data_IF_399484589370
#
_entry.id   IF_399484589370
#
_cell.length_a   1.000
_cell.length_b   1.000
_cell.length_c   1.000
_cell.angle_alpha   90.00
_cell.angle_beta   90.00
_cell.angle_gamma   90.00
#
_symmetry.space_group_name_H-M   'P 1'
#
loop_
_entity.id
_entity.type
_entity.pdbx_description
1 polymer ?
#
# COMPACT_ATOMS: atom_id res chain seq x y z
N UNK A 1 16.10 -12.38 -33.98
CA UNK A 1 17.31 -12.20 -33.23
C UNK A 1 17.36 -11.12 -32.03
N UNK A 2 17.68 -11.47 -31.00
CA UNK A 2 17.89 -10.26 -29.81
C UNK A 2 16.52 -10.19 -28.25
N UNK A 3 16.19 -11.31 -28.13
CA UNK A 3 15.58 -11.34 -26.75
C UNK A 3 16.55 -11.57 -25.37
N UNK A 4 17.86 -10.52 -25.61
CA UNK A 4 18.82 -10.42 -24.51
C UNK A 4 18.36 -9.15 -23.72
N UNK A 5 17.77 -8.37 -24.07
CA UNK A 5 17.82 -7.13 -23.96
C UNK A 5 17.09 -6.90 -22.16
N UNK A 6 17.39 -7.27 -21.67
CA UNK A 6 17.02 -7.39 -19.60
C UNK A 6 17.84 -8.44 -18.98
N UNK A 7 18.51 -9.50 -19.11
CA UNK A 7 18.90 -10.21 -18.05
C UNK A 7 20.06 -9.61 -17.93
N UNK A 8 20.60 -9.59 -16.69
CA UNK A 8 21.69 -9.07 -15.69
C UNK A 8 22.94 -10.31 -16.32
N UNK A 9 24.12 -9.44 -16.68
CA UNK A 9 24.69 -11.04 -17.47
C UNK A 9 25.48 -11.70 -16.74
N UNK A 10 25.30 -11.43 -15.28
CA UNK A 10 25.69 -12.89 -14.06
C UNK A 10 24.58 -14.05 -14.44
N UNK A 11 23.38 -14.18 -15.39
CA UNK A 11 21.90 -14.84 -15.39
C UNK A 11 22.17 -15.87 -16.92
N UNK A 12 22.76 -15.00 -17.09
CA UNK A 12 23.04 -15.83 -19.02
C UNK A 12 23.67 -16.84 -19.00
N UNK A 13 22.67 -17.80 -19.62
CA UNK A 13 23.26 -19.17 -18.87
C UNK A 13 22.21 -20.10 -18.33
N UNK A 14 21.89 -19.56 -17.21
CA UNK A 14 20.78 -20.40 -16.30
C UNK A 14 19.38 -20.44 -17.17
N UNK A 15 18.34 -21.38 -16.91
CA UNK A 15 17.40 -21.88 -17.42
C UNK A 15 16.49 -20.84 -16.63
N UNK A 16 15.72 -19.45 -17.08
CA UNK A 16 15.54 -18.81 -16.18
C UNK A 16 13.64 -18.94 -16.22
N UNK A 17 13.13 -19.81 -15.63
CA UNK A 17 11.89 -19.77 -15.47
C UNK A 17 10.39 -18.61 -15.10
N UNK A 18 9.89 -18.39 -15.97
CA UNK A 18 8.87 -16.39 -15.86
C UNK A 18 7.94 -17.30 -15.22
N UNK A 19 7.49 -17.24 -14.05
CA UNK A 19 5.81 -17.34 -13.54
C UNK A 19 4.84 -16.58 -13.89
N UNK A 20 3.91 -16.63 -14.30
CA UNK A 20 2.93 -15.62 -14.75
C UNK A 20 1.35 -15.72 -14.16
N UNK A 21 0.85 -14.66 -13.25
CA UNK A 21 -0.49 -14.78 -12.46
C UNK A 21 -1.19 -14.69 -13.43
N UNK A 22 -2.25 -15.26 -13.73
CA UNK A 22 -3.28 -14.50 -14.76
C UNK A 22 -5.05 -13.96 -13.66
N UNK A 23 -5.38 -13.21 -13.93
CA UNK A 23 -6.02 -12.34 -13.08
C UNK A 23 -7.49 -12.76 -13.93
N UNK A 24 -8.46 -13.47 -13.76
CA UNK A 24 -9.75 -13.91 -14.14
C UNK A 24 -11.02 -13.14 -13.72
N UNK A 25 -11.20 -13.06 -12.52
CA UNK A 25 -12.49 -12.55 -11.78
C UNK A 25 -12.52 -11.38 -11.22
N UNK A 26 -13.27 -10.04 -12.26
CA UNK A 26 -13.46 -8.89 -11.75
C UNK A 26 -14.58 -8.30 -11.31
N UNK A 27 -15.45 -9.24 -11.02
CA UNK A 27 -16.90 -9.23 -10.60
C UNK A 27 -17.12 -8.28 -9.18
N UNK A 28 -15.69 -7.86 -8.29
CA UNK A 28 -15.74 -6.95 -7.49
C UNK A 28 -14.47 -5.79 -7.20
N UNK A 29 -14.67 -5.19 -8.92
CA UNK A 29 -13.78 -4.59 -8.42
C UNK A 29 -14.98 -2.61 -8.19
N UNK A 30 -14.43 -2.08 -7.78
CA UNK A 30 -14.84 -0.72 -7.23
C UNK A 30 -13.61 0.38 -7.43
N UNK A 31 -14.71 1.28 -7.92
CA UNK A 31 -14.08 2.85 -7.96
C UNK A 31 -13.53 3.55 -6.86
N UNK A 32 -12.79 3.97 -6.90
CA UNK A 32 -11.63 4.62 -5.55
C UNK A 32 -11.71 6.49 -5.95
N UNK A 33 -12.91 7.32 -5.19
CA UNK A 33 -12.68 8.51 -5.91
C UNK A 33 -11.22 9.32 -5.79
N UNK A 34 -10.97 9.79 -6.44
CA UNK A 34 -9.12 10.82 -6.53
C UNK A 34 -9.18 11.18 -5.28
N UNK A 35 -9.58 11.93 -4.23
CA UNK A 35 -8.91 12.41 -3.17
C UNK A 35 -8.94 10.76 -1.88
N UNK A 36 -9.71 10.33 -1.90
CA UNK A 36 -9.33 9.25 -1.17
C UNK A 36 -8.38 8.04 -1.92
N UNK A 37 -8.25 7.60 -3.11
CA UNK A 37 -6.92 7.13 -3.13
C UNK A 37 -5.85 7.81 -3.21
N UNK A 38 -5.62 9.53 -3.22
CA UNK A 38 -4.29 10.25 -3.04
C UNK A 38 -4.47 10.19 -1.60
N UNK A 39 -5.46 10.26 -0.37
CA UNK A 39 -5.26 10.26 0.56
C UNK A 39 -4.65 8.61 0.99
N UNK A 40 -5.29 7.49 0.82
CA UNK A 40 -4.93 6.34 1.13
C UNK A 40 -3.44 6.22 0.70
N UNK A 41 -2.56 6.87 -0.87
CA UNK A 41 -1.37 6.99 -0.79
C UNK A 41 -0.47 7.71 0.13
N UNK A 42 -1.03 8.41 0.41
CA UNK A 42 -0.59 9.33 1.94
C UNK A 42 0.09 8.65 3.01
N UNK A 43 -1.24 7.80 3.16
CA UNK A 43 -1.11 6.73 4.35
C UNK A 43 -0.51 5.60 4.29
N UNK A 44 -0.31 4.95 2.73
CA UNK A 44 0.49 4.18 2.76
C UNK A 44 2.40 4.75 3.14
N UNK A 45 2.68 5.68 2.28
CA UNK A 45 3.61 6.38 3.03
C UNK A 45 3.81 6.53 4.50
N UNK A 46 3.27 6.72 5.10
CA UNK A 46 2.82 6.88 6.62
C UNK A 46 3.83 5.61 7.40
N UNK A 47 2.72 5.02 6.84
CA UNK A 47 2.64 3.46 7.37
C UNK A 47 4.85 2.68 7.57
N UNK A 48 4.73 2.66 5.91
CA UNK A 48 6.23 2.21 5.58
C UNK A 48 6.96 3.22 5.62
N UNK A 49 7.19 4.77 6.25
CA UNK A 49 7.83 5.26 7.00
C UNK A 49 8.03 5.32 8.34
N UNK A 50 7.26 4.83 8.91
CA UNK A 50 6.86 4.55 10.12
C UNK A 50 6.82 6.00 10.99
N UNK A 51 6.01 7.14 10.26
CA UNK A 51 5.74 7.93 10.46
C UNK A 51 4.01 8.29 11.30
N UNK A 52 3.77 8.74 12.60
CA UNK A 52 2.82 8.57 13.69
C UNK A 52 1.68 10.08 12.88
N UNK A 53 3.35 10.88 12.81
CA UNK A 53 2.22 12.45 12.75
C UNK A 53 1.27 11.95 11.35
N UNK A 54 2.23 11.77 9.66
CA UNK A 54 1.89 11.45 8.66
C UNK A 54 0.40 10.63 8.66
N UNK A 55 0.36 9.79 9.38
CA UNK A 55 -0.77 8.35 9.50
C UNK A 55 -1.71 9.22 10.28
N UNK A 56 -1.59 10.29 11.63
CA UNK A 56 -3.01 10.79 12.52
C UNK A 56 -3.63 11.83 10.75
N UNK A 57 -2.41 12.74 10.05
CA UNK A 57 -3.09 13.46 9.47
C UNK A 57 -3.68 12.95 7.99
N UNK A 58 -3.20 11.71 7.96
CA UNK A 58 -3.55 10.69 6.73
C UNK A 58 -5.27 10.50 6.97
N UNK A 59 -5.18 9.66 8.35
CA UNK A 59 -6.66 9.32 8.38
C UNK A 59 -7.61 10.40 8.14
N UNK A 60 -7.80 11.54 9.25
CA UNK A 60 -8.52 13.20 8.79
C UNK A 60 -8.56 13.52 7.23
N UNK A 61 -7.66 13.20 6.38
CA UNK A 61 -8.02 13.05 5.15
C UNK A 61 -8.47 12.83 4.10
N UNK A 62 -8.59 11.12 5.39
CA UNK A 62 -9.31 10.14 4.22
C UNK A 62 -11.04 10.31 5.01
N UNK A 63 -11.12 11.44 6.18
CA UNK A 63 -12.70 11.67 6.78
C UNK A 63 -12.89 9.98 7.48
N UNK A 64 -11.83 9.58 8.33
CA UNK A 64 -11.80 8.51 9.20
C UNK A 64 -12.12 9.22 10.44
N UNK A 65 -13.06 9.19 11.28
CA UNK A 65 -13.41 10.28 12.40
C UNK A 65 -12.90 9.05 13.45
N UNK A 66 -11.90 9.25 14.03
CA UNK A 66 -11.07 8.81 15.58
C UNK A 66 -11.43 9.90 16.86
N UNK A 67 -11.73 8.64 17.59
CA UNK A 67 -11.71 8.94 19.17
C UNK A 67 -10.63 8.92 19.83
N UNK A 68 -9.65 9.42 20.52
CA UNK A 68 -8.31 8.97 21.59
C UNK A 68 -8.43 9.42 22.93
N UNK A 69 -8.33 8.37 23.52
CA UNK A 69 -8.13 8.49 25.10
C UNK A 69 -6.89 9.00 25.83
N UNK A 70 -5.83 8.44 24.67
CA UNK A 70 -4.57 8.17 25.07
C UNK A 70 -3.34 9.22 24.42
N UNK A 71 -2.52 9.44 25.69
CA UNK A 71 -1.19 10.46 25.50
C UNK A 71 -0.88 10.07 24.12
N UNK A 72 -0.18 8.71 23.94
CA UNK A 72 0.51 8.97 22.84
C UNK A 72 -0.69 8.84 21.43
N UNK A 73 -1.38 9.85 21.32
CA UNK A 73 -2.49 9.15 20.24
C UNK A 73 -2.07 9.32 18.96
N UNK A 74 -0.59 9.56 18.36
CA UNK A 74 -0.15 9.59 17.03
C UNK A 74 0.19 8.28 17.08
N UNK A 75 1.00 7.43 18.06
CA UNK A 75 1.69 6.49 17.84
C UNK A 75 1.00 5.35 17.81
N UNK A 76 -0.14 5.34 18.98
CA UNK A 76 -1.76 4.30 18.52
C UNK A 76 -2.30 4.28 17.14
N UNK A 77 -2.03 5.74 16.82
CA UNK A 77 -2.59 6.03 14.96
C UNK A 77 -2.19 5.05 14.14
N UNK A 78 -0.89 5.30 14.13
CA UNK A 78 0.20 4.40 13.31
C UNK A 78 -0.08 2.88 13.58
N UNK A 79 -0.33 2.42 14.82
CA UNK A 79 -0.34 0.70 14.95
C UNK A 79 -1.87 0.81 14.71
N UNK A 80 -3.14 1.53 14.57
CA UNK A 80 -4.31 1.50 13.80
C UNK A 80 -4.11 0.92 12.65
N UNK A 81 -3.36 1.81 11.57
CA UNK A 81 -3.42 2.11 10.69
C UNK A 81 -2.81 0.32 9.95
N UNK A 82 -1.79 0.42 10.83
CA UNK A 82 -0.65 -0.79 10.09
C UNK A 82 -2.13 -2.24 10.51
N UNK A 83 -2.70 -1.80 12.04
CA UNK A 83 -3.84 -3.33 11.73
C UNK A 83 -4.49 -2.83 10.60
N UNK A 84 -5.15 -1.89 10.23
CA UNK A 84 -6.30 -1.72 9.08
C UNK A 84 -5.82 -2.05 8.05
N UNK A 85 -4.59 -1.34 7.35
CA UNK A 85 -4.20 -1.20 5.93
C UNK A 85 -3.02 -1.83 5.99
N UNK A 86 -2.42 -2.68 6.54
CA UNK A 86 -1.13 -3.52 6.13
C UNK A 86 -1.13 -5.07 6.10
N UNK A 87 -0.66 -5.68 5.59
CA UNK A 87 -0.73 -7.16 5.51
C UNK A 87 0.23 -8.00 6.65
N UNK A 88 1.39 -6.93 7.14
CA UNK A 88 2.21 -7.35 7.65
C UNK A 88 1.58 -7.40 9.14
N UNK A 89 2.03 -8.66 9.99
CA UNK A 89 1.78 -8.87 11.59
C UNK A 89 2.42 -7.93 12.11
N UNK A 90 2.21 -7.35 13.65
CA UNK A 90 3.12 -6.67 14.15
C UNK A 90 3.89 -7.89 14.84
N UNK A 91 5.26 -7.61 15.17
CA UNK A 91 6.18 -8.81 15.58
C UNK A 91 5.90 -9.62 16.31
N UNK A 92 6.35 -10.50 16.62
CA UNK A 92 6.02 -11.70 17.19
C UNK A 92 4.37 -12.12 17.68
N UNK A 93 3.66 -11.68 16.61
CA UNK A 93 2.46 -12.17 16.90
C UNK A 93 1.84 -12.93 15.13
N UNK A 94 1.41 -14.03 15.71
CA UNK A 94 0.85 -15.12 14.48
C UNK A 94 -0.50 -14.78 14.55
N UNK A 95 -1.09 -13.80 14.41
CA UNK A 95 -2.61 -13.37 14.31
C UNK A 95 -2.82 -12.09 15.03
N UNK A 96 -3.82 -11.51 14.80
CA UNK A 96 -4.66 -10.04 15.38
C UNK A 96 -5.51 -10.41 16.15
N UNK A 97 -5.37 -10.12 17.23
CA UNK A 97 -6.02 -10.42 18.43
C UNK A 97 -6.69 -8.34 18.60
N UNK A 98 -8.20 -8.69 17.97
CA UNK A 98 -8.41 -7.08 18.41
C UNK A 98 -8.94 -7.36 19.55
N UNK A 99 -9.26 -8.40 20.37
CA UNK A 99 -9.66 -8.02 22.02
C UNK A 99 -8.90 -8.14 23.28
N UNK A 100 -7.60 -8.14 22.63
CA UNK A 100 -6.63 -7.76 23.94
C UNK A 100 -6.40 -6.50 24.08
N UNK A 101 -6.57 -6.82 25.58
CA UNK A 101 -5.63 -5.41 26.28
C UNK A 101 -5.36 -4.73 25.60
N UNK A 102 -4.20 -5.23 25.21
CA UNK A 102 -3.15 -4.08 23.95
C UNK A 102 -3.61 -3.49 23.16
N UNK A 103 -4.73 -4.01 22.69
CA UNK A 103 -5.05 -3.24 21.47
C UNK A 103 -5.52 -2.15 21.39
N UNK A 104 -5.06 -1.67 20.05
CA UNK A 104 -4.98 -0.39 19.39
C UNK A 104 -6.62 0.12 19.79
N UNK A 105 -7.58 -0.99 19.68
CA UNK A 105 -9.33 -0.69 19.34
C UNK A 105 -9.60 -0.25 20.16
N UNK A 106 -8.90 -0.56 21.60
CA UNK A 106 -9.45 0.01 22.87
C UNK A 106 -9.23 1.13 23.26
N UNK A 107 -7.99 1.65 22.61
CA UNK A 107 -7.58 2.82 22.77
C UNK A 107 -7.81 4.00 21.89
N UNK A 108 -8.35 3.79 20.80
CA UNK A 108 -8.61 4.65 19.67
C UNK A 108 -9.87 3.98 18.86
N UNK A 109 -11.10 4.67 19.16
CA UNK A 109 -12.50 4.40 18.72
C UNK A 109 -12.74 5.00 17.69
N UNK A 110 -13.11 4.01 16.92
CA UNK A 110 -13.35 4.69 15.24
C UNK A 110 -14.78 4.97 14.94
N UNK A 111 -15.29 6.46 14.85
CA UNK A 111 -16.35 6.84 14.84
C UNK A 111 -17.43 6.56 13.67
N UNK A 112 -16.42 7.08 12.34
CA UNK A 112 -17.41 7.20 11.22
C UNK A 112 -16.11 6.48 10.28
N UNK A 113 -16.38 5.74 9.60
CA UNK A 113 -15.26 5.13 8.42
C UNK A 113 -16.32 5.67 6.71
N UNK A 114 -15.37 6.05 5.92
CA UNK A 114 -15.91 6.25 4.65
C UNK A 114 -15.96 4.67 4.17
N UNK A 115 -17.64 4.49 3.26
CA UNK A 115 -18.21 3.26 2.40
C UNK A 115 -17.14 3.06 1.91
N UNK A 116 -16.67 3.86 0.71
CA UNK A 116 -15.74 3.47 -0.38
C UNK A 116 -14.34 3.08 0.04
N UNK A 117 -13.80 3.56 1.51
CA UNK A 117 -12.72 2.67 1.82
C UNK A 117 -12.89 1.15 2.71
N UNK A 118 -14.01 0.79 2.93
CA UNK A 118 -14.50 -0.83 3.00
C UNK A 118 -14.21 -1.80 1.91
N UNK A 119 -13.78 -1.13 0.76
CA UNK A 119 -13.62 -2.55 -0.35
C UNK A 119 -11.85 -2.38 -0.27
N UNK A 120 -11.31 -1.42 0.08
CA UNK A 120 -10.29 -1.08 0.26
C UNK A 120 -9.25 -2.19 1.70
N UNK A 121 -10.03 -2.11 2.63
CA UNK A 121 -9.94 -2.49 4.04
C UNK A 121 -10.08 -3.96 4.01
N UNK A 122 -11.45 -4.22 3.04
CA UNK A 122 -11.86 -5.98 3.18
C UNK A 122 -10.29 -6.60 2.16
N UNK A 123 -10.15 -5.81 1.29
CA UNK A 123 -8.67 -6.48 0.32
C UNK A 123 -7.75 -6.57 1.18
N UNK A 124 -7.27 -5.58 1.87
CA UNK A 124 -6.38 -5.84 2.43
C UNK A 124 -6.14 -6.81 3.96
N UNK A 125 -7.49 -7.15 3.99
CA UNK A 125 -7.84 -8.22 5.08
C UNK A 125 -7.75 -9.87 4.06
N UNK A 126 -8.24 -9.61 3.48
CA UNK A 126 -7.94 -10.83 2.37
C UNK A 126 -6.40 -11.17 1.98
N UNK A 127 -6.15 -10.12 1.51
CA UNK A 127 -4.53 -10.61 1.19
C UNK A 127 -3.92 -10.67 2.36
N UNK A 128 -4.18 -10.09 3.83
CA UNK A 128 -3.44 -10.68 4.83
C UNK A 128 -3.84 -12.05 5.23
N UNK A 129 -4.62 -12.74 5.48
CA UNK A 129 -5.34 -13.88 5.43
C UNK A 129 -4.66 -14.75 4.54
N UNK A 130 -4.42 -14.52 3.01
CA UNK A 130 -3.75 -15.03 2.24
C UNK A 130 -2.15 -15.30 2.71
N UNK A 131 -1.67 -14.70 2.93
CA UNK A 131 -0.24 -14.17 3.49
C UNK A 131 0.42 -14.81 4.50
N UNK A 132 -0.77 -14.93 5.42
CA UNK A 132 -0.45 -15.69 6.40
C UNK A 132 -0.47 -17.68 6.17
N UNK A 133 -1.73 -17.84 5.28
CA UNK A 133 -1.82 -19.19 4.68
C UNK A 133 -1.10 -19.67 4.17
N UNK A 134 -0.08 -18.48 3.22
CA UNK A 134 1.01 -19.05 2.51
C UNK A 134 2.53 -19.15 3.53
N UNK A 135 2.35 -18.66 4.53
CA UNK A 135 3.44 -18.61 5.61
C UNK A 135 4.32 -17.75 5.00
N UNK A 136 4.01 -16.27 4.49
CA UNK A 136 4.89 -15.36 4.12
C UNK A 136 5.03 -13.76 4.98
N UNK A 137 5.84 -13.56 5.27
CA UNK A 137 6.40 -12.38 5.75
C UNK A 137 6.01 -10.98 4.14
N UNK A 138 4.71 -10.84 4.71
CA UNK A 138 4.56 -9.56 3.35
C UNK A 138 3.45 -8.29 3.54
N UNK A 139 4.66 -6.81 3.52
CA UNK A 139 4.30 -5.70 3.51
C UNK A 139 3.64 -4.91 2.44
N UNK A 140 2.23 -5.01 2.58
CA UNK A 140 0.94 -4.15 1.52
C UNK A 140 1.97 -2.67 1.61
N UNK A 141 2.16 -2.47 2.65
CA UNK A 141 2.37 -0.58 2.21
C UNK A 141 4.29 -0.23 2.36
N UNK A 142 4.92 -1.58 2.31
CA UNK A 142 6.02 -1.66 1.47
C UNK A 142 6.03 -1.42 -0.15
N UNK A 143 5.44 -2.74 -0.23
CA UNK A 143 5.04 -3.13 -1.71
C UNK A 143 4.51 -1.61 -2.56
N UNK A 144 3.55 -1.46 -1.90
CA UNK A 144 2.78 -0.29 -2.58
C UNK A 144 3.11 1.42 -2.83
N UNK A 145 4.30 1.47 -1.93
CA UNK A 145 5.19 2.28 -1.78
C UNK A 145 5.41 3.61 -2.92
N UNK A 146 6.25 2.40 -4.06
CA UNK A 146 6.35 3.13 -5.49
C UNK A 146 5.34 3.75 -6.06
N UNK A 147 4.19 3.09 -6.19
CA UNK A 147 2.80 3.15 -6.65
C UNK A 147 2.21 4.32 -6.03
N UNK A 148 2.48 4.77 -4.81
CA UNK A 148 1.82 5.76 -3.55
C UNK A 148 2.57 7.29 -4.38
N UNK A 149 4.04 7.13 -4.08
CA UNK A 149 4.56 8.11 -4.54
C UNK A 149 4.48 8.22 -5.98
N UNK A 150 4.27 7.71 -7.10
CA UNK A 150 4.24 8.01 -8.20
C UNK A 150 2.36 8.58 -8.45
N UNK A 151 1.78 8.43 -7.30
CA UNK A 151 0.16 8.93 -7.51
C UNK A 151 0.34 10.16 -7.09
N UNK A 152 0.95 10.38 -5.85
CA UNK A 152 1.32 11.45 -4.52
C UNK A 152 1.91 12.67 -5.93
N UNK A 153 3.09 12.09 -6.54
CA UNK A 153 3.83 12.86 -7.48
C UNK A 153 3.27 13.59 -8.65
N UNK A 154 2.78 12.54 -9.46
CA UNK A 154 1.39 12.96 -10.36
C UNK A 154 0.46 13.88 -10.08
N UNK A 155 -0.27 14.31 -9.06
CA UNK A 155 -1.50 14.76 -8.49
C UNK A 155 -0.11 16.21 -7.84
N UNK A 156 0.97 16.33 -8.02
CA UNK A 156 1.99 17.52 -7.30
C UNK A 156 1.73 17.80 -5.47
N UNK A 157 1.31 16.41 -5.48
CA UNK A 157 1.66 16.50 -3.55
C UNK A 157 2.54 16.16 -3.20
N UNK A 158 3.60 15.54 -3.80
CA UNK A 158 5.11 14.89 -3.44
C UNK A 158 5.94 15.80 -3.64
N UNK A 159 6.61 16.64 -3.49
CA UNK A 159 7.67 17.68 -4.06
C UNK A 159 9.00 17.00 -3.88
N UNK A 160 9.66 16.59 -5.52
CA UNK A 160 10.91 15.75 -5.10
C UNK A 160 11.89 16.36 -5.04
N UNK A 161 12.51 14.67 -4.42
CA UNK A 161 14.15 14.88 -4.43
C UNK A 161 13.97 13.67 -6.18
N UNK A 162 14.45 13.74 -7.01
CA UNK A 162 14.84 12.52 -7.84
C UNK A 162 14.73 11.34 -7.52
N UNK A 163 13.70 10.17 -7.42
CA UNK A 163 13.92 8.90 -7.40
C UNK A 163 15.36 8.22 -7.69
N UNK A 164 16.50 8.06 -7.15
CA UNK A 164 17.47 7.71 -6.94
C UNK A 164 17.11 5.94 -8.00
N UNK A 165 17.37 5.97 -9.15
CA UNK A 165 16.55 5.12 -9.79
C UNK A 165 16.06 5.32 -11.12
N UNK A 166 15.54 6.01 -11.52
CA UNK A 166 14.64 5.96 -12.53
C UNK A 166 15.79 6.36 -13.63
N UNK A 167 16.83 5.53 -14.51
CA UNK A 167 17.32 5.35 -15.80
C UNK A 167 15.78 6.08 -16.94
N UNK A 168 16.10 6.95 -17.53
CA UNK A 168 15.35 7.90 -18.20
C UNK A 168 14.95 6.68 -19.43
N UNK A 169 13.93 6.00 -19.40
CA UNK A 169 12.99 5.74 -20.28
C UNK A 169 11.82 6.33 -20.79
N UNK A 170 12.25 7.39 -21.52
CA UNK A 170 11.67 8.96 -22.51
C UNK A 170 11.51 7.72 -23.90
N UNK A 171 10.23 8.02 -23.93
CA UNK A 171 9.37 8.23 -25.24
C UNK A 171 9.03 6.78 -26.31
N UNK A 172 8.30 5.45 -25.61
CA UNK A 172 8.34 4.46 -26.67
C UNK A 172 6.86 4.54 -26.40
N UNK A 173 5.63 5.00 -25.98
CA UNK A 173 4.21 4.93 -26.17
C UNK A 173 3.87 5.50 -27.31
N UNK A 174 3.92 6.48 -27.73
CA UNK A 174 3.82 8.08 -28.65
C UNK A 174 4.16 7.35 -30.47
N UNK A 175 4.66 6.37 -30.72
CA UNK A 175 5.00 5.76 -31.94
C UNK A 175 3.71 4.62 -32.39
N UNK A 176 3.09 4.11 -31.71
CA UNK A 176 2.32 3.03 -32.24
C UNK A 176 1.24 3.13 -32.64
N UNK A 177 0.63 4.56 -32.68
CA UNK A 177 -0.91 4.93 -33.27
C UNK A 177 -0.92 6.32 -33.77
N UNK A 178 0.14 6.42 -34.77
CA UNK A 178 0.16 7.54 -35.48
C UNK A 178 0.71 7.05 -36.88
N UNK A 179 0.10 6.23 -37.99
CA UNK A 179 0.70 6.07 -39.59
C UNK A 179 -0.47 4.75 -40.03
N UNK A 180 -1.33 5.03 -40.26
CA UNK A 180 -2.00 4.19 -40.52
C UNK A 180 -3.51 4.76 -41.58
#
# INVERSE_FOLDING_TARGET
MGWHKGVPPKLQGLHVVWYRVALLDYGQVKDLPDNLRLGYANLILAIDDNDPLRATQSYRELGIKTLSYCEEEPKEMLKLAKTMFDTKLPAGSKMLQPFSEDSSLKKISVQSFPEELFCVLRTVHLLRGLSVGMDIDFSCAEQWRPIAEEALHAAGRLKGQNPKGKVQKGGFIRRIFGRG
#
